data_IF_886045682728
#
_entry.id   IF_886045682728
#
_cell.length_a   1.000
_cell.length_b   1.000
_cell.length_c   1.000
_cell.angle_alpha   90.00
_cell.angle_beta   90.00
_cell.angle_gamma   90.00
#
_symmetry.space_group_name_H-M   'P 1'
#
loop_
_entity.id
_entity.type
_entity.pdbx_description
1 polymer ?
#
# COMPACT_ATOMS: atom_id res chain seq x y z
N UNK A 1 -4.09 15.78 -20.88
CA UNK A 1 -3.87 16.35 -19.33
C UNK A 1 -5.50 16.71 -18.63
N UNK A 2 -6.29 17.40 -18.95
CA UNK A 2 -8.02 17.79 -19.11
C UNK A 2 -8.08 16.34 -19.02
N UNK A 3 -8.12 15.74 -20.00
CA UNK A 3 -9.52 14.52 -19.84
C UNK A 3 -9.08 13.43 -18.80
N UNK A 4 -7.71 13.21 -18.32
CA UNK A 4 -7.16 12.43 -17.30
C UNK A 4 -7.84 13.11 -16.10
N UNK A 5 -8.35 14.15 -15.79
CA UNK A 5 -8.91 14.92 -14.52
C UNK A 5 -10.35 14.83 -14.41
N UNK A 6 -10.45 15.17 -15.87
CA UNK A 6 -12.27 14.37 -16.08
C UNK A 6 -12.87 13.34 -15.61
N UNK A 7 -11.80 12.08 -16.33
CA UNK A 7 -12.70 10.87 -15.96
C UNK A 7 -12.16 10.55 -14.37
N UNK A 8 -10.63 11.53 -13.69
CA UNK A 8 -10.87 10.71 -12.52
C UNK A 8 -11.96 11.56 -11.74
N UNK A 9 -12.14 13.32 -11.19
CA UNK A 9 -13.39 13.51 -11.34
C UNK A 9 -15.02 13.02 -11.46
N UNK A 10 -14.86 12.07 -12.66
CA UNK A 10 -16.69 11.58 -12.66
C UNK A 10 -16.47 10.42 -11.96
N UNK A 11 -15.44 9.80 -11.42
CA UNK A 11 -15.40 8.69 -10.59
C UNK A 11 -14.81 8.74 -9.35
N UNK A 12 -15.23 10.23 -9.06
CA UNK A 12 -15.27 10.76 -7.49
C UNK A 12 -14.02 10.78 -7.04
N UNK A 13 -12.12 10.52 -7.75
CA UNK A 13 -11.05 10.90 -6.99
C UNK A 13 -11.10 12.65 -6.64
N UNK A 14 -11.38 12.26 -5.57
CA UNK A 14 -10.78 13.73 -4.83
C UNK A 14 -9.02 13.98 -5.10
N UNK A 15 -8.41 13.03 -5.18
CA UNK A 15 -7.07 13.36 -5.01
C UNK A 15 -6.15 13.86 -5.92
N UNK A 16 -5.74 15.13 -6.60
CA UNK A 16 -5.25 15.36 -7.48
C UNK A 16 -3.53 15.11 -7.72
N UNK A 17 -3.28 13.99 -8.82
CA UNK A 17 -2.22 14.30 -9.03
C UNK A 17 -0.65 15.03 -9.43
N UNK A 18 -1.50 15.93 -9.64
CA UNK A 18 -0.27 17.36 -9.89
C UNK A 18 -0.89 18.78 -9.33
N UNK A 19 -0.44 19.41 -9.42
CA UNK A 19 -1.18 20.89 -9.51
C UNK A 19 -2.04 21.47 -10.69
N UNK A 20 -3.04 21.80 -10.03
CA UNK A 20 -4.05 22.23 -11.35
C UNK A 20 -2.79 22.74 -12.20
N UNK A 21 -3.17 23.21 -13.80
CA UNK A 21 -2.68 24.51 -14.74
C UNK A 21 -2.93 25.18 -14.15
N UNK A 22 -2.30 26.39 -13.09
CA UNK A 22 -3.20 27.72 -13.42
C UNK A 22 -3.04 28.18 -13.96
N UNK A 23 -3.50 30.01 -13.66
CA UNK A 23 -3.76 30.54 -15.52
C UNK A 23 -2.51 30.76 -15.88
N UNK A 24 -1.62 31.40 -17.23
CA UNK A 24 -0.61 31.32 -17.70
C UNK A 24 0.49 31.90 -16.82
N UNK A 25 1.84 31.62 -17.07
CA UNK A 25 3.00 32.31 -16.55
C UNK A 25 2.52 33.85 -16.61
N UNK A 26 2.15 34.80 -16.05
CA UNK A 26 2.23 36.53 -16.36
C UNK A 26 3.46 36.09 -16.79
N UNK A 27 4.56 36.82 -17.80
CA UNK A 27 5.69 36.86 -18.56
C UNK A 27 5.99 38.52 -17.90
N UNK A 28 6.38 38.66 -16.81
CA UNK A 28 6.82 39.96 -16.54
C UNK A 28 8.00 40.38 -16.16
N UNK A 29 9.10 40.61 -17.58
CA UNK A 29 10.14 40.76 -18.18
C UNK A 29 11.22 39.51 -17.36
N UNK A 30 11.99 39.80 -16.72
CA UNK A 30 13.14 39.23 -16.08
C UNK A 30 12.80 38.17 -14.97
N UNK A 31 11.40 38.31 -14.62
CA UNK A 31 11.34 37.90 -13.22
C UNK A 31 9.76 36.84 -13.76
N UNK A 32 10.06 35.91 -13.31
CA UNK A 32 9.06 34.85 -13.10
C UNK A 32 7.91 34.97 -11.72
N UNK A 33 7.00 35.90 -11.86
CA UNK A 33 5.86 35.97 -10.55
C UNK A 33 4.78 34.61 -10.63
N UNK A 34 4.70 34.15 -9.49
CA UNK A 34 3.35 33.08 -9.83
C UNK A 34 2.45 33.61 -7.98
N UNK A 35 1.41 34.02 -8.75
CA UNK A 35 -0.12 34.22 -7.75
C UNK A 35 0.00 32.74 -7.02
N UNK A 36 0.28 32.63 -6.14
CA UNK A 36 0.23 32.01 -4.77
C UNK A 36 -1.61 31.40 -5.12
N UNK A 37 -1.63 30.84 -5.55
CA UNK A 37 -3.63 30.75 -6.00
C UNK A 37 -3.73 29.66 -5.52
N UNK A 38 -5.08 29.32 -3.88
CA UNK A 38 -5.52 28.10 -3.20
C UNK A 38 -5.79 27.30 -4.13
N UNK A 39 -5.66 27.04 -5.36
CA UNK A 39 -5.94 26.16 -6.23
C UNK A 39 -4.41 24.99 -6.08
N UNK A 40 -3.01 26.40 -5.90
CA UNK A 40 -1.80 25.31 -6.28
C UNK A 40 -1.01 25.16 -5.11
N UNK A 41 -1.56 24.71 -4.05
CA UNK A 41 -1.15 24.00 -3.04
C UNK A 41 -2.08 22.79 -2.57
N UNK A 42 -1.44 21.60 -2.31
CA UNK A 42 -2.11 20.37 -1.58
C UNK A 42 -3.16 21.03 -0.57
N UNK A 43 -4.49 20.16 -1.00
CA UNK A 43 -5.48 20.41 -0.42
C UNK A 43 -5.23 19.03 1.55
N UNK A 44 -4.64 18.02 1.34
CA UNK A 44 -4.19 17.53 2.41
C UNK A 44 -3.21 16.35 2.11
N UNK A 45 -2.76 15.82 3.23
CA UNK A 45 -1.04 15.16 3.03
C UNK A 45 -1.30 14.18 2.12
N UNK A 46 -2.14 13.57 1.54
CA UNK A 46 -2.18 12.56 0.63
C UNK A 46 -1.78 13.21 -1.06
N UNK A 47 -2.71 13.82 -1.15
CA UNK A 47 -2.40 14.77 -2.44
C UNK A 47 -0.33 15.87 -2.21
N UNK A 48 -0.35 16.03 -1.21
CA UNK A 48 1.17 16.63 -1.25
C UNK A 48 2.30 15.31 -1.51
N UNK A 49 2.10 14.15 -0.27
CA UNK A 49 2.52 13.02 -0.83
C UNK A 49 2.31 12.43 -2.51
N UNK A 50 1.46 12.86 -3.27
CA UNK A 50 1.40 12.16 -4.68
C UNK A 50 2.40 13.04 -5.40
N UNK A 51 1.99 14.79 -5.62
CA UNK A 51 2.67 15.40 -6.15
C UNK A 51 4.17 15.59 -5.92
N UNK A 52 4.60 15.11 -5.03
CA UNK A 52 6.37 15.04 -4.41
C UNK A 52 6.66 13.48 -5.04
N UNK A 53 6.03 12.94 -5.26
CA UNK A 53 5.92 11.12 -5.91
C UNK A 53 6.11 11.65 -7.38
N UNK A 54 5.33 12.24 -7.87
CA UNK A 54 5.38 11.95 -9.76
C UNK A 54 6.46 13.00 -9.98
N UNK A 55 7.34 14.21 -8.88
CA UNK A 55 8.26 14.93 -9.23
C UNK A 55 9.49 13.73 -9.17
N UNK A 56 9.50 12.67 -8.30
CA UNK A 56 10.77 11.91 -7.53
C UNK A 56 10.63 10.82 -9.04
N UNK A 57 9.35 10.36 -9.35
CA UNK A 57 9.16 9.62 -9.77
C UNK A 57 10.01 9.34 -11.27
N UNK A 58 10.04 10.88 -11.43
CA UNK A 58 10.17 11.43 -13.04
C UNK A 58 12.06 11.56 -12.77
N UNK A 59 12.56 11.66 -11.91
CA UNK A 59 13.91 11.79 -11.70
C UNK A 59 14.86 10.47 -11.45
N UNK A 60 14.05 9.54 -11.06
CA UNK A 60 14.22 8.24 -10.96
C UNK A 60 14.36 7.51 -11.87
N UNK A 61 12.98 7.51 -12.78
CA UNK A 61 13.39 7.59 -14.34
C UNK A 61 14.19 7.54 -15.00
N UNK A 62 14.37 8.66 -15.08
CA UNK A 62 15.39 9.58 -16.12
C UNK A 62 17.16 8.81 -15.67
N UNK A 63 17.46 8.40 -14.45
CA UNK A 63 18.62 7.87 -13.97
C UNK A 63 18.26 6.28 -14.48
N UNK A 64 17.06 5.60 -14.13
CA UNK A 64 16.82 4.22 -14.52
C UNK A 64 15.80 4.20 -15.77
N UNK A 65 16.12 4.12 -16.54
CA UNK A 65 14.89 3.79 -17.70
C UNK A 65 14.71 2.81 -17.76
N UNK A 66 13.04 2.59 -17.93
CA UNK A 66 12.03 1.66 -17.96
C UNK A 66 13.19 -0.04 -19.05
N UNK A 67 14.14 0.29 -20.14
CA UNK A 67 14.70 -0.54 -20.55
C UNK A 67 15.67 -1.35 -19.46
N UNK A 68 16.60 -0.43 -18.70
CA UNK A 68 17.20 -1.16 -17.92
C UNK A 68 16.44 -1.56 -17.35
N UNK A 69 15.57 -1.25 -16.27
CA UNK A 69 14.59 -1.93 -15.38
C UNK A 69 14.28 -3.56 -15.89
N UNK A 70 13.84 -3.86 -17.56
CA UNK A 70 13.68 -4.82 -18.44
C UNK A 70 14.60 -5.71 -18.26
N UNK A 71 15.96 -5.25 -18.46
CA UNK A 71 17.34 -6.00 -18.46
C UNK A 71 16.81 -6.17 -16.76
N UNK A 72 17.42 -5.76 -15.98
CA UNK A 72 17.60 -6.48 -14.47
C UNK A 72 16.34 -7.58 -14.29
N UNK A 73 15.35 -7.48 -14.98
CA UNK A 73 14.21 -8.61 -14.80
C UNK A 73 14.61 -9.46 -15.07
N UNK A 74 15.40 -9.95 -16.29
CA UNK A 74 15.51 -11.30 -16.39
C UNK A 74 16.31 -11.84 -15.00
N UNK A 75 17.16 -10.84 -14.54
CA UNK A 75 17.78 -11.72 -13.69
C UNK A 75 17.57 -11.58 -11.83
N UNK A 76 16.16 -11.27 -12.24
CA UNK A 76 15.15 -10.91 -10.65
C UNK A 76 15.43 -12.35 -10.23
N UNK A 77 14.96 -12.87 -8.88
CA UNK A 77 14.41 -14.18 -8.30
C UNK A 77 12.61 -14.08 -8.66
N UNK A 78 12.49 -15.38 -8.71
CA UNK A 78 11.21 -15.79 -8.88
C UNK A 78 9.93 -14.92 -7.79
N UNK A 79 8.98 -14.44 -8.32
CA UNK A 79 8.06 -14.10 -6.87
C UNK A 79 7.87 -15.09 -6.28
N UNK A 80 7.38 -14.60 -4.93
CA UNK A 80 6.27 -15.80 -3.53
C UNK A 80 4.84 -15.37 -4.22
N UNK A 81 4.36 -16.48 -3.76
CA UNK A 81 2.86 -16.34 -4.03
C UNK A 81 2.37 -15.57 -2.56
N UNK A 82 2.01 -14.69 -2.78
CA UNK A 82 1.46 -13.79 -1.45
C UNK A 82 0.44 -14.04 -1.33
N UNK A 83 -0.54 -14.00 -2.41
CA UNK A 83 -1.94 -14.69 -1.81
C UNK A 83 -2.04 -16.15 -1.35
N UNK A 84 -1.27 -16.96 -1.69
CA UNK A 84 -1.10 -18.08 -1.35
C UNK A 84 -0.61 -18.44 0.39
N UNK A 85 0.46 -17.25 0.58
CA UNK A 85 0.92 -17.06 2.29
C UNK A 85 -0.11 -17.14 2.95
N UNK A 86 -1.50 -15.34 2.97
CA UNK A 86 -2.06 -15.27 3.69
C UNK A 86 -3.48 -16.78 3.64
N UNK A 87 -3.86 -17.13 2.76
CA UNK A 87 -4.69 -18.28 2.36
C UNK A 87 -4.05 -19.19 3.72
N UNK A 88 -2.94 -19.90 3.33
CA UNK A 88 -2.13 -20.54 4.57
C UNK A 88 -2.33 -20.52 5.75
N UNK A 89 -1.73 -18.97 5.96
CA UNK A 89 -1.25 -18.84 7.37
C UNK A 89 -3.04 -18.70 7.61
N UNK A 90 -3.92 -18.19 7.59
CA UNK A 90 -5.63 -18.31 7.35
C UNK A 90 -5.94 -19.76 7.90
N UNK A 91 -5.75 -20.39 7.02
CA UNK A 91 -5.78 -22.14 6.93
C UNK A 91 -5.50 -22.58 8.20
N UNK A 92 -4.01 -22.33 8.26
CA UNK A 92 -3.28 -22.83 9.34
C UNK A 92 -3.59 -22.58 10.89
N UNK A 93 -3.68 -21.05 11.05
CA UNK A 93 -4.06 -20.17 12.35
C UNK A 93 -5.44 -20.46 12.56
N UNK A 94 -6.37 -20.53 11.94
CA UNK A 94 -8.00 -20.41 11.93
C UNK A 94 -7.96 -18.64 12.17
N UNK A 95 -6.80 -17.76 12.19
CA UNK A 95 -6.94 -16.13 12.62
C UNK A 95 -6.25 -16.11 11.01
N UNK A 96 -6.96 -14.54 10.84
CA UNK A 96 -6.69 -13.83 9.65
C UNK A 96 -4.90 -13.56 9.48
N UNK A 97 -4.80 -13.53 8.50
CA UNK A 97 -2.95 -13.97 7.66
C UNK A 97 -2.17 -12.32 7.99
N UNK A 98 -1.32 -12.23 8.85
CA UNK A 98 -0.78 -11.01 9.10
C UNK A 98 0.12 -10.74 8.50
N UNK A 99 0.19 -9.59 7.61
CA UNK A 99 1.15 -9.16 6.84
C UNK A 99 1.60 -7.81 7.71
N UNK A 100 2.72 -8.15 8.03
CA UNK A 100 3.49 -6.66 9.48
C UNK A 100 4.39 -6.40 8.52
N UNK A 101 3.84 -4.93 8.91
CA UNK A 101 4.67 -3.82 8.56
C UNK A 101 5.93 -3.02 9.25
N UNK A 102 7.19 -3.55 8.12
CA UNK A 102 8.63 -2.74 8.46
C UNK A 102 8.59 -1.12 7.96
N UNK A 103 8.26 0.00 9.03
CA UNK A 103 8.08 0.77 8.85
C UNK A 103 8.72 1.94 9.86
N UNK A 104 9.58 2.89 9.67
CA UNK A 104 10.60 3.49 10.21
C UNK A 104 9.38 4.66 11.14
N UNK A 105 9.27 5.63 10.41
CA UNK A 105 8.13 6.97 10.48
C UNK A 105 6.42 6.73 10.04
N UNK A 106 5.86 7.75 10.60
CA UNK A 106 5.01 7.89 9.80
C UNK A 106 4.64 9.51 9.76
N UNK A 107 4.10 10.43 8.88
CA UNK A 107 3.03 11.46 9.27
C UNK A 107 3.09 12.23 10.01
N UNK A 108 2.02 11.21 10.66
CA UNK A 108 1.10 11.26 11.98
C UNK A 108 1.76 10.91 13.00
N UNK A 109 3.16 10.24 13.01
CA UNK A 109 3.59 9.82 14.45
C UNK A 109 4.86 10.10 14.80
N UNK A 110 5.39 10.58 13.74
CA UNK A 110 7.17 10.66 13.41
C UNK A 110 7.61 9.62 13.63
N UNK A 111 8.96 9.52 14.14
CA UNK A 111 10.04 8.27 14.42
C UNK A 111 9.33 7.63 14.81
N UNK A 112 8.76 6.15 14.63
CA UNK A 112 8.05 5.21 15.95
C UNK A 112 9.33 4.55 16.04
N UNK A 113 10.89 3.69 15.80
CA UNK A 113 11.49 3.46 15.93
C UNK A 113 12.80 4.15 15.74
N UNK A 114 13.57 4.39 16.41
CA UNK A 114 15.29 5.08 16.54
C UNK A 114 16.23 4.31 16.00
N UNK A 115 16.21 2.82 16.82
CA UNK A 115 16.89 2.15 16.17
C UNK A 115 16.14 1.19 15.25
N UNK A 116 16.10 1.23 13.70
CA UNK A 116 15.65 0.90 12.95
C UNK A 116 16.83 0.00 11.77
N UNK A 117 16.78 -1.31 11.90
CA UNK A 117 17.48 -2.38 11.14
C UNK A 117 16.29 -3.25 10.51
N UNK A 118 15.90 -2.87 9.21
CA UNK A 118 14.98 -3.10 8.70
C UNK A 118 14.79 -4.73 8.63
N UNK A 119 16.10 -5.39 8.38
CA UNK A 119 16.45 -6.86 8.33
C UNK A 119 15.84 -7.64 9.32
N UNK A 120 16.50 -6.79 10.61
CA UNK A 120 16.78 -7.48 12.20
C UNK A 120 14.65 -7.66 12.41
N UNK A 121 14.00 -6.55 11.77
CA UNK A 121 13.15 -6.40 12.05
C UNK A 121 11.71 -7.58 10.80
N UNK A 122 12.49 -7.77 9.79
CA UNK A 122 11.81 -8.34 8.86
C UNK A 122 11.91 -10.25 9.65
N UNK A 123 13.08 -10.47 10.05
CA UNK A 123 13.38 -11.88 10.53
C UNK A 123 12.52 -11.67 11.71
N UNK A 124 12.36 -10.83 13.09
CA UNK A 124 11.50 -11.03 13.95
C UNK A 124 10.27 -11.25 13.36
N UNK A 125 9.80 -10.65 12.33
CA UNK A 125 8.19 -10.94 12.26
C UNK A 125 8.02 -12.15 11.29
N UNK A 126 8.96 -12.73 10.40
CA UNK A 126 9.00 -14.16 10.07
C UNK A 126 8.54 -15.45 11.05
N UNK A 127 9.73 -15.08 11.99
CA UNK A 127 9.50 -16.34 12.95
C UNK A 127 8.25 -15.94 14.12
N UNK A 128 7.57 -14.77 14.57
CA UNK A 128 6.73 -14.38 15.31
C UNK A 128 5.72 -14.59 14.13
N UNK A 129 5.45 -15.53 13.21
CA UNK A 129 4.46 -15.82 12.01
C UNK A 129 3.39 -14.96 11.35
N UNK A 130 4.34 -13.58 11.28
CA UNK A 130 3.69 -12.88 9.92
C UNK A 130 3.70 -13.54 8.66
N UNK A 131 2.43 -13.97 8.01
CA UNK A 131 2.34 -14.51 6.67
C UNK A 131 3.67 -13.45 5.36
N UNK A 132 2.97 -12.40 5.41
CA UNK A 132 3.69 -11.27 4.30
C UNK A 132 4.23 -10.41 5.28
N UNK A 133 5.18 -9.30 4.66
CA UNK A 133 5.63 -8.82 4.89
C UNK A 133 5.14 -6.93 4.20
N UNK A 134 4.68 -5.71 4.98
CA UNK A 134 4.62 -5.03 4.19
C UNK A 134 6.32 -4.04 4.28
N UNK A 135 6.96 -3.38 3.36
CA UNK A 135 7.96 -2.59 3.35
C UNK A 135 7.78 -1.04 3.09
N UNK A 136 7.73 0.09 4.01
CA UNK A 136 7.52 1.48 3.47
C UNK A 136 8.78 1.56 2.58
N UNK A 137 8.65 1.84 1.46
CA UNK A 137 10.00 2.22 0.38
C UNK A 137 9.57 4.34 0.58
N UNK A 138 8.22 4.65 0.87
CA UNK A 138 8.85 6.29 0.74
C UNK A 138 10.20 6.66 1.62
N UNK A 139 10.75 7.43 0.91
CA UNK A 139 11.85 7.99 1.64
C UNK A 139 11.08 9.74 2.43
N UNK A 140 10.39 10.36 2.08
CA UNK A 140 9.87 11.46 2.15
C UNK A 140 9.27 11.82 3.43
N UNK A 141 8.28 10.87 3.56
CA UNK A 141 7.52 10.77 4.50
C UNK A 141 7.35 9.74 5.80
N UNK A 142 7.80 8.80 5.22
CA UNK A 142 7.90 7.42 6.15
C UNK A 142 9.19 7.01 6.42
N UNK A 143 10.67 7.51 5.82
CA UNK A 143 11.88 7.27 5.97
C UNK A 143 12.33 5.94 5.46
N UNK A 144 11.60 5.27 4.58
CA UNK A 144 11.46 4.02 4.00
C UNK A 144 12.89 4.03 2.76
N UNK A 145 13.08 2.78 1.92
CA UNK A 145 13.65 3.25 0.92
C UNK A 145 13.43 1.68 0.11
N UNK A 146 13.53 1.45 -1.56
CA UNK A 146 13.53 0.51 -2.03
C UNK A 146 14.82 -0.38 -1.67
N UNK A 147 15.86 0.24 -1.27
CA UNK A 147 16.91 -0.21 -0.47
C UNK A 147 16.73 -1.44 0.58
N UNK A 148 15.79 -0.84 1.34
CA UNK A 148 15.54 -1.75 2.83
C UNK A 148 14.54 -3.39 2.26
N UNK A 149 13.75 -2.77 1.39
CA UNK A 149 13.21 -4.06 0.41
C UNK A 149 14.07 -5.07 -0.29
N UNK A 150 15.19 -4.16 -0.66
CA UNK A 150 16.18 -5.05 -1.22
C UNK A 150 16.61 -6.24 -0.06
N UNK A 151 17.20 -5.56 0.84
CA UNK A 151 18.42 -5.64 2.15
C UNK A 151 17.23 -6.99 2.79
N UNK A 152 15.81 -6.63 2.71
CA UNK A 152 15.41 -8.34 3.43
C UNK A 152 14.95 -9.07 2.54
N UNK A 153 14.83 -8.84 1.10
CA UNK A 153 14.77 -10.40 0.23
C UNK A 153 16.16 -10.57 0.60
N UNK A 154 17.23 -9.93 0.31
CA UNK A 154 18.91 -11.01 0.16
C UNK A 154 19.36 -11.22 1.46
N UNK A 155 18.48 -10.80 2.71
CA UNK A 155 18.61 -11.42 4.13
C UNK A 155 18.18 -12.95 4.18
N UNK A 156 17.32 -13.53 3.02
CA UNK A 156 17.08 -14.78 2.82
C UNK A 156 15.22 -15.02 3.76
N UNK A 157 14.86 -13.61 3.87
CA UNK A 157 13.77 -13.53 4.72
C UNK A 157 12.65 -14.54 3.87
N UNK A 158 11.55 -15.33 3.99
CA UNK A 158 10.81 -16.44 3.26
C UNK A 158 9.60 -15.67 2.62
N UNK A 159 8.36 -14.75 3.82
CA UNK A 159 7.86 -14.00 4.01
C UNK A 159 7.81 -13.35 2.91
N UNK A 160 6.81 -13.57 1.88
CA UNK A 160 6.52 -12.66 0.48
C UNK A 160 6.51 -11.33 0.81
N UNK A 161 6.86 -10.10 -0.09
CA UNK A 161 7.25 -8.75 0.11
C UNK A 161 6.19 -8.01 -0.50
N UNK A 162 5.06 -7.31 0.22
CA UNK A 162 4.97 -5.86 -0.30
C UNK A 162 5.52 -4.54 -0.32
N UNK A 163 5.92 -4.00 -1.46
CA UNK A 163 5.80 -2.73 -1.78
C UNK A 163 5.32 -1.47 -1.39
N UNK A 164 4.62 -1.06 -0.21
CA UNK A 164 3.78 -0.41 0.20
C UNK A 164 4.35 1.22 -0.37
N UNK A 165 3.86 2.23 -1.25
CA UNK A 165 4.39 3.05 -1.87
C UNK A 165 3.34 3.59 -2.26
N UNK A 166 3.26 4.89 -2.30
CA UNK A 166 2.12 5.82 -3.53
C UNK A 166 2.79 5.30 -4.85
N UNK A 167 2.33 4.25 -5.43
CA UNK A 167 2.15 4.34 -6.88
C UNK A 167 1.73 5.15 -7.62
N UNK A 168 2.13 5.84 -8.80
CA UNK A 168 1.53 6.71 -9.47
C UNK A 168 1.67 6.53 -11.08
N UNK A 169 3.29 5.49 -11.56
CA UNK A 169 3.66 5.27 -12.52
C UNK A 169 3.91 3.86 -12.46
N UNK A 170 3.59 3.25 -13.79
CA UNK A 170 3.79 1.46 -14.25
C UNK A 170 5.06 1.64 -14.06
N UNK A 171 6.69 2.48 -13.94
CA UNK A 171 7.73 2.34 -13.59
C UNK A 171 7.97 2.03 -12.76
N UNK A 172 7.26 2.06 -11.41
CA UNK A 172 7.42 2.03 -9.55
C UNK A 172 7.41 0.39 -9.68
N UNK A 173 6.44 -0.24 -10.26
CA UNK A 173 6.16 -1.41 -10.52
C UNK A 173 7.19 -2.44 -10.59
N UNK A 174 8.11 -1.93 -12.42
CA UNK A 174 9.15 -2.63 -12.66
C UNK A 174 10.40 -2.61 -12.08
N UNK A 175 10.51 -1.28 -11.03
CA UNK A 175 10.90 -1.12 -10.15
C UNK A 175 11.15 -2.02 -8.79
N UNK A 176 10.28 -1.68 -7.89
CA UNK A 176 10.10 -2.75 -7.11
C UNK A 176 9.84 -3.82 -7.13
N UNK A 177 9.68 -4.46 -8.50
CA UNK A 177 10.09 -6.22 -8.65
C UNK A 177 11.86 -6.52 -8.83
N UNK A 178 12.08 -5.43 -9.31
CA UNK A 178 13.65 -5.63 -9.33
C UNK A 178 13.91 -5.73 -8.11
N UNK A 179 13.43 -5.15 -7.54
CA UNK A 179 14.00 -4.75 -5.75
C UNK A 179 13.46 -5.57 -4.96
N UNK A 180 12.66 -6.58 -5.62
CA UNK A 180 12.55 -8.54 -4.89
C UNK A 180 11.10 -8.09 -4.62
N UNK A 181 9.68 -7.08 -4.48
CA UNK A 181 8.73 -7.33 -4.22
C UNK A 181 7.75 -8.43 -5.17
N UNK A 182 6.87 -9.09 -4.32
CA UNK A 182 5.82 -9.89 -4.55
C UNK A 182 4.48 -9.36 -4.42
N UNK A 183 4.58 -8.14 -4.20
CA UNK A 183 3.24 -7.65 -4.10
C UNK A 183 2.95 -6.07 -4.67
N UNK A 184 2.32 -5.41 -4.51
CA UNK A 184 2.18 -3.73 -4.90
C UNK A 184 0.90 -3.21 -4.62
N UNK A 185 1.15 -2.02 -3.59
CA UNK A 185 0.29 -1.33 -3.55
C UNK A 185 -0.64 -0.69 -4.26
N UNK A 186 -1.67 -0.43 -4.68
CA UNK A 186 -2.81 0.39 -5.77
C UNK A 186 -3.79 0.95 -4.60
N UNK A 187 -3.64 2.79 -5.09
CA UNK A 187 -4.57 3.60 -3.80
C UNK A 187 -5.77 3.93 -4.82
N UNK A 188 -6.92 3.10 -4.50
CA UNK A 188 -8.08 3.34 -5.32
C UNK A 188 -8.80 5.18 -4.97
N UNK A 189 -8.12 5.57 -4.03
CA UNK A 189 -8.44 7.06 -3.87
C UNK A 189 -7.65 7.85 -4.63
N UNK A 190 -6.32 7.68 -5.33
CA UNK A 190 -5.54 8.30 -6.24
C UNK A 190 -5.71 7.98 -7.65
N UNK A 191 -5.31 6.52 -7.77
CA UNK A 191 -5.62 5.93 -9.14
C UNK A 191 -6.90 5.77 -10.09
N UNK A 192 -7.22 6.19 -11.67
CA UNK A 192 -8.22 5.76 -12.11
C UNK A 192 -8.61 4.30 -12.23
N UNK A 193 -9.83 4.18 -12.82
CA UNK A 193 -10.00 2.77 -12.88
C UNK A 193 -9.04 2.58 -14.04
N UNK A 194 -9.07 2.65 -14.59
CA UNK A 194 -7.97 2.58 -16.30
C UNK A 194 -6.27 2.16 -15.59
N UNK A 195 -5.82 3.33 -15.27
CA UNK A 195 -4.67 2.93 -14.03
C UNK A 195 -4.73 1.72 -13.31
N UNK A 196 -5.81 1.48 -12.54
CA UNK A 196 -5.42 -0.01 -11.72
C UNK A 196 -5.60 -1.20 -12.55
N UNK A 197 -6.62 -1.38 -13.19
CA UNK A 197 -6.66 -2.33 -14.70
C UNK A 197 -5.73 -2.30 -15.58
N UNK A 198 -4.84 -1.27 -15.50
CA UNK A 198 -3.47 -1.60 -16.24
C UNK A 198 -2.26 -1.63 -15.46
N UNK A 199 -2.34 -1.51 -14.30
CA UNK A 199 -1.00 -1.79 -13.30
C UNK A 199 -1.55 -3.12 -12.92
N UNK A 200 -2.49 -3.90 -12.49
CA UNK A 200 -3.42 -5.12 -12.18
C UNK A 200 -2.88 -6.03 -13.31
N UNK A 201 -2.80 -5.64 -14.43
CA UNK A 201 -2.54 -6.52 -15.59
C UNK A 201 -0.46 -6.30 -15.31
N UNK A 202 0.07 -5.45 -15.40
CA UNK A 202 1.47 -5.51 -15.28
C UNK A 202 1.87 -6.19 -14.14
N UNK A 203 1.11 -6.11 -13.41
CA UNK A 203 1.36 -7.15 -11.51
C UNK A 203 1.28 -8.29 -12.29
N UNK A 204 0.14 -8.99 -12.89
CA UNK A 204 0.25 -10.17 -13.18
C UNK A 204 1.05 -10.83 -13.80
N UNK A 205 1.52 -9.91 -15.51
CA UNK A 205 2.51 -10.14 -15.70
C UNK A 205 4.10 -10.12 -15.49
N UNK A 206 4.13 -9.41 -14.63
CA UNK A 206 5.56 -9.89 -13.56
C UNK A 206 4.95 -10.65 -12.20
N UNK A 207 4.03 -11.37 -12.16
CA UNK A 207 3.97 -12.45 -11.06
C UNK A 207 3.78 -11.98 -9.94
N UNK A 208 3.52 -10.47 -9.73
CA UNK A 208 3.57 -9.82 -8.39
C UNK A 208 1.75 -9.64 -7.89
N UNK A 209 1.12 -10.17 -6.85
CA UNK A 209 -0.38 -9.69 -6.32
C UNK A 209 -0.11 -8.26 -6.59
N UNK A 210 -1.40 -7.61 -6.86
CA UNK A 210 -1.65 -6.20 -6.43
C UNK A 210 -2.70 -6.20 -5.35
N UNK A 211 -2.41 -5.13 -4.58
CA UNK A 211 -2.94 -4.95 -3.01
C UNK A 211 -4.04 -3.65 -3.18
N UNK A 212 -5.39 -3.69 -3.89
CA UNK A 212 -5.99 -2.52 -4.33
C UNK A 212 -6.40 -1.81 -2.75
N UNK A 213 -6.08 -0.95 -2.23
CA UNK A 213 -6.52 0.00 -0.88
C UNK A 213 -7.81 0.80 -1.20
N UNK A 214 -8.73 0.53 -0.38
CA UNK A 214 -9.56 1.17 -0.81
C UNK A 214 -10.77 2.21 0.73
N UNK A 215 -11.36 3.30 1.16
CA UNK A 215 -11.62 3.50 1.66
C UNK A 215 -13.03 3.81 1.83
N UNK A 216 -13.76 3.79 1.08
CA UNK A 216 -15.08 4.47 0.96
C UNK A 216 -16.08 2.96 0.03
N UNK A 217 -17.17 3.33 0.14
CA UNK A 217 -18.00 2.81 -0.64
C UNK A 217 -18.29 2.34 -1.85
N UNK A 218 -17.82 4.03 -2.57
CA UNK A 218 -17.22 4.61 -4.13
C UNK A 218 -16.26 4.15 -4.27
N UNK A 219 -15.30 3.76 -3.48
CA UNK A 219 -14.18 3.48 -3.76
C UNK A 219 -14.43 1.69 -4.11
N UNK A 220 -14.85 1.13 -3.03
CA UNK A 220 -15.02 -0.34 -3.37
C UNK A 220 -16.35 -0.45 -4.43
N UNK A 221 -16.98 0.27 -4.72
CA UNK A 221 -17.48 -0.56 -6.05
C UNK A 221 -16.95 -0.18 -7.40
N UNK A 222 -15.91 0.43 -7.48
CA UNK A 222 -15.29 0.81 -8.53
C UNK A 222 -14.10 -0.32 -8.53
N UNK A 223 -13.70 -0.72 -7.74
CA UNK A 223 -12.73 -1.23 -7.56
C UNK A 223 -13.56 -3.08 -8.17
N UNK A 224 -14.66 -3.02 -7.47
CA UNK A 224 -14.96 -4.76 -7.87
C UNK A 224 -16.07 -4.82 -9.36
N UNK A 225 -15.45 -3.79 -9.64
CA UNK A 225 -15.92 -3.42 -11.19
C UNK A 225 -14.99 -4.16 -12.04
N UNK A 226 -13.29 -3.64 -11.14
CA UNK A 226 -12.39 -4.23 -12.55
C UNK A 226 -11.88 -5.44 -12.13
N UNK A 227 -12.18 -6.42 -13.55
CA UNK A 227 -11.46 -7.84 -13.43
C UNK A 227 -10.07 -7.93 -13.25
N UNK A 228 -9.91 -9.29 -12.08
CA UNK A 228 -8.35 -9.29 -12.08
C UNK A 228 -7.96 -8.80 -10.57
N UNK A 229 -8.80 -8.14 -9.86
CA UNK A 229 -8.42 -8.04 -8.27
C UNK A 229 -8.72 -9.11 -7.96
N UNK A 230 -7.73 -9.97 -6.81
CA UNK A 230 -7.69 -10.62 -6.24
C UNK A 230 -7.48 -10.14 -4.26
N UNK A 231 -6.84 -9.25 -4.46
CA UNK A 231 -6.09 -8.44 -3.03
C UNK A 231 -7.37 -7.20 -2.62
N UNK A 232 -8.05 -6.91 -1.98
CA UNK A 232 -8.58 -5.24 -1.73
C UNK A 232 -8.01 -5.29 -0.35
N UNK A 233 -7.31 -4.02 -0.20
CA UNK A 233 -7.54 -3.14 1.33
C UNK A 233 -8.32 -2.33 2.01
N UNK A 234 -9.34 -2.78 2.80
CA UNK A 234 -9.80 -1.46 3.53
C UNK A 234 -8.63 -0.94 4.42
N UNK A 235 -8.76 0.20 4.29
CA UNK A 235 -8.26 1.22 5.37
C UNK A 235 -9.03 2.17 6.13
N UNK A 236 -8.86 1.50 7.50
CA UNK A 236 -9.94 2.33 8.36
C UNK A 236 -9.66 3.55 8.41
N UNK A 237 -8.20 4.10 8.33
CA UNK A 237 -8.11 5.31 8.81
C UNK A 237 -8.21 6.42 7.69
N UNK A 238 -8.85 7.74 8.18
CA UNK A 238 -9.38 8.88 7.20
C UNK A 238 -8.09 9.64 6.25
N UNK A 239 -7.53 9.69 5.41
CA UNK A 239 -6.30 10.55 5.27
C UNK A 239 -6.44 11.70 4.81
N UNK A 240 -7.53 12.20 5.05
CA UNK A 240 -8.19 13.95 5.85
C UNK A 240 -7.66 14.24 7.06
N UNK A 241 -8.58 13.29 7.81
CA UNK A 241 -8.53 13.78 9.22
C UNK A 241 -7.76 13.01 10.30
N UNK A 242 -6.83 12.00 9.63
CA UNK A 242 -6.20 10.55 10.40
C UNK A 242 -7.10 9.96 11.44
N UNK A 243 -8.52 10.36 11.58
CA UNK A 243 -8.99 9.81 12.30
C UNK A 243 -9.24 7.83 11.74
N UNK A 244 -9.32 7.13 12.64
CA UNK A 244 -9.33 5.80 12.64
C UNK A 244 -10.57 5.67 13.03
N UNK A 245 -11.80 4.35 12.52
CA UNK A 245 -12.76 3.62 12.44
C UNK A 245 -12.56 2.26 12.15
N UNK A 246 -12.70 1.36 12.41
CA UNK A 246 -12.56 0.12 12.09
C UNK A 246 -13.83 -0.53 11.74
N UNK A 247 -14.86 -0.24 12.16
CA UNK A 247 -16.87 0.05 11.78
C UNK A 247 -16.46 -0.32 9.99
N UNK A 248 -15.63 0.83 9.42
CA UNK A 248 -15.77 0.87 8.06
C UNK A 248 -16.06 -0.58 7.60
N UNK A 249 -14.83 -0.58 7.72
CA UNK A 249 -14.34 -2.60 7.16
C UNK A 249 -15.82 -3.72 7.51
N UNK A 250 -16.70 -3.08 8.72
CA UNK A 250 -17.99 -4.13 8.24
C UNK A 250 -18.96 -3.63 7.83
N UNK A 251 -19.27 -1.84 7.50
CA UNK A 251 -19.83 -1.15 6.94
C UNK A 251 -20.07 -1.76 5.04
N UNK A 252 -18.19 -1.39 4.50
CA UNK A 252 -18.05 -1.88 3.52
C UNK A 252 -18.10 -4.04 2.67
N UNK A 253 -18.33 -4.45 4.05
CA UNK A 253 -18.70 -5.76 3.41
C UNK A 253 -19.47 -6.21 3.78
N UNK A 254 -20.53 -5.21 3.97
CA UNK A 254 -22.57 -5.34 4.60
C UNK A 254 -22.69 -5.37 2.79
N UNK A 255 -24.08 -6.39 2.65
CA UNK A 255 -24.91 -6.14 1.46
C UNK A 255 -24.01 -7.02 0.41
N UNK A 256 -24.59 -6.38 -1.21
CA UNK A 256 -24.04 -6.74 -2.40
C UNK A 256 -22.49 -7.04 -2.49
N UNK A 257 -21.88 -5.61 -1.88
CA UNK A 257 -20.63 -5.50 -2.12
C UNK A 257 -19.60 -7.02 -1.54
N UNK A 258 -20.16 -7.47 0.22
CA UNK A 258 -19.38 -8.43 0.71
C UNK A 258 -20.05 -9.77 -0.13
N UNK A 259 -21.28 -9.99 -0.87
CA UNK A 259 -21.97 -11.07 -1.46
C UNK A 259 -20.83 -11.04 -2.72
N UNK A 260 -20.44 -10.13 -3.51
CA UNK A 260 -19.65 -10.15 -4.65
C UNK A 260 -18.31 -10.35 -4.00
N UNK A 261 -17.38 -9.73 -3.18
CA UNK A 261 -16.39 -10.62 -2.55
C UNK A 261 -16.46 -11.55 -2.84
N UNK A 262 -17.42 -12.42 -1.87
CA UNK A 262 -17.28 -13.96 -1.62
C UNK A 262 -17.43 -14.87 -3.06
N UNK A 263 -17.92 -14.09 -4.10
CA UNK A 263 -18.34 -14.82 -5.12
C UNK A 263 -17.12 -14.50 -6.25
N UNK A 264 -16.46 -13.66 -5.80
CA UNK A 264 -15.27 -13.93 -6.69
C UNK A 264 -13.75 -13.92 -6.02
N UNK A 265 -13.76 -14.71 -4.93
CA UNK A 265 -13.15 -15.12 -4.07
C UNK A 265 -11.78 -14.21 -3.89
N UNK A 266 -11.95 -13.38 -3.37
CA UNK A 266 -11.43 -11.94 -3.45
C UNK A 266 -11.15 -11.87 -2.00
N UNK A 267 -9.72 -11.94 -1.76
CA UNK A 267 -9.27 -11.83 -0.42
C UNK A 267 -9.50 -10.10 0.04
N UNK A 268 -9.55 -9.92 1.74
CA UNK A 268 -10.06 -8.87 2.34
C UNK A 268 -8.85 -8.38 3.20
N UNK A 269 -8.22 -7.61 3.06
CA UNK A 269 -7.21 -6.97 3.96
C UNK A 269 -7.39 -5.90 5.10
N UNK A 270 -7.77 -6.22 6.06
CA UNK A 270 -8.32 -5.14 7.08
C UNK A 270 -7.13 -4.37 7.35
N UNK A 271 -6.94 -2.81 7.18
CA UNK A 271 -5.76 -2.19 7.37
C UNK A 271 -6.00 -1.03 8.34
N UNK A 272 -5.33 -0.41 9.26
CA UNK A 272 -4.97 0.37 10.52
C UNK A 272 -6.16 0.44 11.67
N UNK A 273 -5.74 0.37 13.10
CA UNK A 273 -7.07 0.61 14.05
C UNK A 273 -6.79 -0.87 14.68
N UNK A 274 -6.06 -2.05 14.23
CA UNK A 274 -6.31 -3.44 15.05
C UNK A 274 -4.81 -2.94 15.88
N UNK A 275 -4.61 -2.91 17.54
CA UNK A 275 -4.18 -3.22 18.70
C UNK A 275 -4.46 -4.30 19.74
N UNK A 276 -5.57 -4.57 19.56
CA UNK A 276 -6.16 -6.03 20.29
C UNK A 276 -6.77 -6.80 19.67
N UNK A 277 -6.71 -8.16 20.45
CA UNK A 277 -7.35 -9.53 19.87
C UNK A 277 -8.80 -8.91 19.45
N UNK A 278 -9.36 -8.41 20.19
CA UNK A 278 -11.03 -7.54 19.74
C UNK A 278 -10.75 -7.52 18.82
N UNK A 279 -9.98 -6.66 18.17
CA UNK A 279 -10.03 -5.47 17.43
C UNK A 279 -9.72 -6.13 16.06
N UNK A 280 -9.31 -7.79 15.80
CA UNK A 280 -8.83 -8.66 15.07
C UNK A 280 -10.31 -9.82 14.98
N UNK A 281 -11.08 -9.81 15.76
CA UNK A 281 -12.09 -10.64 16.14
C UNK A 281 -13.07 -10.25 15.14
N UNK A 282 -13.06 -8.82 15.53
CA UNK A 282 -14.19 -7.63 14.87
C UNK A 282 -14.14 -7.67 13.64
N UNK A 283 -12.77 -7.25 13.28
CA UNK A 283 -12.61 -7.55 11.51
C UNK A 283 -12.94 -9.11 10.76
N UNK A 284 -12.54 -10.07 11.57
CA UNK A 284 -12.28 -11.25 11.33
C UNK A 284 -14.20 -12.19 10.92
N UNK A 285 -14.88 -11.72 11.98
CA UNK A 285 -16.34 -11.71 12.04
C UNK A 285 -17.00 -11.08 10.62
N UNK A 286 -16.58 -10.09 10.44
CA UNK A 286 -16.43 -9.12 9.26
C UNK A 286 -16.57 -9.96 7.68
N UNK A 287 -16.07 -10.95 8.04
CA UNK A 287 -15.24 -11.65 6.99
C UNK A 287 -13.38 -11.52 6.47
N UNK A 288 -12.95 -10.65 7.09
CA UNK A 288 -11.93 -10.04 6.63
C UNK A 288 -10.95 -11.71 7.15
N UNK A 289 -9.77 -11.94 5.81
CA UNK A 289 -9.13 -13.11 5.33
C UNK A 289 -7.39 -12.54 5.79
N UNK A 290 -7.03 -11.42 5.95
CA UNK A 290 -5.72 -10.77 6.38
C UNK A 290 -5.67 -9.62 6.36
N UNK A 291 -5.05 -9.12 7.62
CA UNK A 291 -5.02 -8.00 8.53
C UNK A 291 -3.17 -7.25 8.39
N UNK A 292 -3.23 -5.85 7.46
CA UNK A 292 -2.05 -5.16 7.91
C UNK A 292 -1.81 -4.30 8.93
N UNK A 293 -0.81 -4.93 9.49
CA UNK A 293 -0.03 -4.00 10.85
C UNK A 293 0.85 -3.49 11.28
N UNK A 294 1.27 -2.18 11.33
CA UNK A 294 2.87 -1.73 11.92
C UNK A 294 2.55 -1.20 13.40
N UNK A 295 2.10 -0.12 13.49
CA UNK A 295 2.12 0.71 14.35
C UNK A 295 1.87 -0.16 16.17
N UNK A 296 0.89 -0.91 15.96
CA UNK A 296 1.28 -1.50 17.32
C UNK A 296 2.32 -3.18 17.85
N UNK A 297 3.24 -3.51 16.45
CA UNK A 297 3.80 -4.23 16.80
C UNK A 297 5.19 -4.04 16.60
N UNK A 298 5.48 -2.83 16.02
CA UNK A 298 6.60 -2.03 16.03
C UNK A 298 6.91 -1.14 17.07
N UNK A 299 5.68 -0.89 17.91
CA UNK A 299 6.63 -0.15 19.05
C UNK A 299 6.93 -1.28 20.61
N UNK A 300 6.98 -2.75 20.00
CA UNK A 300 7.22 -3.60 20.75
C UNK A 300 9.05 -3.70 20.67
N UNK A 301 9.29 -4.03 22.05
CA UNK A 301 11.29 -4.51 22.09
C UNK A 301 11.01 -5.85 21.43
N UNK A 302 9.79 -6.16 21.61
CA UNK A 302 10.30 -7.98 20.69
C UNK A 302 8.89 -8.18 19.86
N UNK A 303 9.19 -7.89 18.76
CA UNK A 303 7.99 -7.95 17.66
C UNK A 303 7.37 -9.60 17.82
N UNK A 304 7.75 -10.70 18.14
CA UNK A 304 6.92 -11.68 18.50
C UNK A 304 5.99 -11.73 19.69
N UNK A 305 6.47 -11.13 20.19
CA UNK A 305 5.63 -10.93 21.40
C UNK A 305 4.61 -10.08 21.66
N UNK A 306 4.78 -8.61 20.75
CA UNK A 306 3.59 -8.09 20.03
C UNK A 306 2.77 -8.29 19.17
N UNK A 307 3.16 -9.55 18.46
CA UNK A 307 2.11 -10.32 17.22
C UNK A 307 1.24 -11.06 18.26
N UNK A 308 2.00 -11.95 19.53
CA UNK A 308 1.12 -12.53 19.80
C UNK A 308 -0.20 -12.08 21.05
N UNK A 309 0.78 -10.67 21.16
CA UNK A 309 -0.24 -9.97 22.22
C UNK A 309 -1.75 -9.40 21.23
N UNK A 310 -1.62 -9.06 19.78
CA UNK A 310 -2.10 -8.45 19.08
C UNK A 310 -3.43 -9.93 18.66
N UNK A 311 -2.93 -11.35 18.65
CA UNK A 311 -3.93 -12.16 18.25
C UNK A 311 -4.34 -13.08 19.34
N UNK A 312 -3.48 -12.26 20.81
CA UNK A 312 -3.99 -13.14 22.11
C UNK A 312 -3.71 -14.67 22.35
N UNK A 313 -2.84 -15.10 21.03
CA UNK A 313 -1.62 -16.37 21.30
C UNK A 313 -0.75 -16.58 20.35
N UNK A 314 0.07 -17.15 20.13
CA UNK A 314 1.17 -17.71 19.42
C UNK A 314 0.42 -17.89 17.82
N UNK A 315 1.18 -17.15 16.82
CA UNK A 315 0.67 -17.93 15.41
C UNK A 315 1.57 -18.20 14.68
N UNK A 316 3.28 -18.06 15.29
CA UNK A 316 4.34 -18.90 14.80
C UNK A 316 4.19 -19.92 14.17
N UNK A 317 5.23 -20.65 13.37
CA UNK A 317 4.95 -21.57 12.25
C UNK A 317 5.76 -22.84 13.13
#
# INVERSE_FOLDING_TARGET
>A
MMLQEEVAASQGIRIRRRPPTGPPLHYVGPFEFRVQNEGNTPRNILEEIVWNKDVEVAKMRQKKPLSSLKKSLENAPPTRDFLGALREANRRTGFPGLIAEVKKASPSRGILREDFDPVEIAKAYEKGGAACLSVLTDEKYFKGSFENLEAIRNAGVKCPLLCKEFVVEAWQIFYARVKGADAILLIAAVLPDLDIKYMTKICKMLGLTALVEVHDEREMDRVLAIEGVELIGINNRNLETFEVDISNTKRLLEGERGQLIRQKDIIVVGESGLFTPDDIAYVQEAGVKAVLVGESIVKQSDPGKGISGLFGKDISL
#
